data_IF_376828705142
#
_entry.id   IF_376828705142
#
_cell.length_a   1.000
_cell.length_b   1.000
_cell.length_c   1.000
_cell.angle_alpha   90.00
_cell.angle_beta   90.00
_cell.angle_gamma   90.00
#
_symmetry.space_group_name_H-M   'P 1'
#
loop_
_entity.id
_entity.type
_entity.pdbx_description
1 polymer ?
#
# COMPACT_ATOMS: atom_id res chain seq x y z
N UNK A 1 -20.21 50.69 21.14
CA UNK A 1 -20.50 50.43 20.37
C UNK A 1 -18.50 50.09 19.53
N UNK A 2 -18.10 49.52 19.72
CA UNK A 2 -16.72 48.81 18.51
C UNK A 2 -16.54 47.20 18.63
N UNK A 3 -16.78 46.93 17.33
CA UNK A 3 -16.87 45.86 16.83
C UNK A 3 -15.05 45.55 16.27
N UNK A 4 -14.87 44.92 17.37
CA UNK A 4 -13.02 44.03 16.71
C UNK A 4 -13.25 43.31 16.36
N UNK A 5 -13.21 42.80 14.74
CA UNK A 5 -12.28 42.43 13.73
C UNK A 5 -11.51 41.56 14.27
N UNK A 6 -12.01 40.14 14.38
CA UNK A 6 -10.87 38.97 14.02
C UNK A 6 -10.21 38.65 12.61
N UNK A 7 -9.18 37.90 12.96
CA UNK A 7 -7.70 38.03 11.39
C UNK A 7 -8.58 36.71 10.63
N UNK A 8 -8.43 36.94 9.28
CA UNK A 8 -8.70 36.05 8.02
C UNK A 8 -8.30 34.58 8.91
N UNK A 9 -9.15 33.96 8.35
CA UNK A 9 -8.62 32.19 8.17
C UNK A 9 -7.80 31.84 7.28
N UNK A 10 -6.81 31.49 7.00
CA UNK A 10 -6.05 31.26 5.95
C UNK A 10 -6.62 30.21 5.09
N UNK A 11 -7.07 30.47 3.40
CA UNK A 11 -7.76 28.90 2.59
C UNK A 11 -6.60 27.47 3.09
N UNK A 12 -8.04 26.94 3.96
CA UNK A 12 -7.57 25.77 4.25
C UNK A 12 -7.89 25.29 2.51
N UNK A 13 -6.59 24.50 2.38
CA UNK A 13 -6.59 23.94 0.57
C UNK A 13 -8.03 22.74 1.11
N UNK A 14 -8.82 22.92 0.53
CA UNK A 14 -9.84 21.68 0.08
C UNK A 14 -9.43 20.07 -0.33
N UNK A 15 -9.20 19.39 0.64
CA UNK A 15 -8.80 18.51 0.57
C UNK A 15 -9.58 17.56 -0.62
N UNK A 16 -9.03 17.04 -1.69
CA UNK A 16 -9.35 16.53 -2.54
C UNK A 16 -9.75 14.94 -2.24
N UNK A 17 -11.01 14.70 -1.68
CA UNK A 17 -11.75 13.15 -1.23
C UNK A 17 -10.79 12.22 -2.10
N UNK A 18 -9.98 11.48 -2.00
CA UNK A 18 -9.52 9.89 -2.58
C UNK A 18 -10.45 9.41 -3.21
N UNK A 19 -10.59 8.98 -4.02
CA UNK A 19 -11.51 7.43 -4.67
C UNK A 19 -10.47 6.27 -4.71
N UNK A 20 -11.19 5.29 -4.75
CA UNK A 20 -10.65 4.20 -4.69
C UNK A 20 -10.62 4.05 -6.33
N UNK A 21 -9.71 3.18 -7.01
CA UNK A 21 -9.64 2.56 -8.28
C UNK A 21 -10.90 1.25 -7.95
N UNK A 22 -11.60 1.00 -9.26
CA UNK A 22 -12.04 -0.29 -9.56
C UNK A 22 -11.12 -1.09 -9.98
N UNK A 23 -10.79 -2.58 -9.98
CA UNK A 23 -10.08 -3.71 -10.26
C UNK A 23 -9.60 -3.65 -11.76
N UNK A 24 -10.48 -3.54 -12.07
CA UNK A 24 -10.26 -3.26 -13.99
C UNK A 24 -9.11 -2.42 -14.14
N UNK A 25 -9.22 -0.97 -13.54
CA UNK A 25 -8.64 0.19 -13.52
C UNK A 25 -7.49 0.15 -12.90
N UNK A 26 -7.14 -0.63 -11.88
CA UNK A 26 -6.14 -1.64 -11.62
C UNK A 26 -5.27 -2.08 -12.22
N UNK A 27 -5.61 -2.80 -13.02
CA UNK A 27 -5.30 -3.52 -14.35
C UNK A 27 -4.99 -2.68 -15.74
N UNK A 28 -5.38 -2.17 -16.03
CA UNK A 28 -5.53 -1.02 -16.67
C UNK A 28 -4.15 0.08 -16.84
N UNK A 29 -4.11 0.30 -15.55
CA UNK A 29 -2.89 0.66 -15.00
C UNK A 29 -1.45 -0.09 -15.07
N UNK A 30 -1.78 -0.90 -14.62
CA UNK A 30 -0.30 -1.91 -14.58
C UNK A 30 -0.27 -2.49 -15.84
N UNK A 31 -1.03 -2.53 -16.82
CA UNK A 31 -0.49 -3.06 -18.28
C UNK A 31 -0.36 -1.31 -19.05
N UNK A 32 -0.58 -0.17 -18.72
CA UNK A 32 0.04 0.73 -19.54
C UNK A 32 1.46 0.93 -18.58
N UNK A 33 1.76 0.72 -17.70
CA UNK A 33 3.12 0.48 -16.81
C UNK A 33 4.10 -0.48 -17.77
N UNK A 34 3.15 -1.31 -17.83
CA UNK A 34 4.17 -2.64 -19.10
C UNK A 34 4.47 -2.09 -20.46
N UNK A 35 3.47 -1.91 -20.52
CA UNK A 35 3.77 -1.37 -22.21
C UNK A 35 4.57 -0.30 -22.92
N UNK A 36 4.82 0.46 -21.44
CA UNK A 36 5.85 1.26 -21.61
C UNK A 36 7.36 1.08 -20.90
N UNK A 37 7.28 -0.86 -20.52
CA UNK A 37 8.54 -1.03 -20.02
C UNK A 37 9.13 -0.17 -18.86
N UNK A 38 7.83 -0.13 -17.39
CA UNK A 38 8.38 0.66 -16.63
C UNK A 38 7.69 -0.36 -15.19
N UNK A 39 9.03 -1.46 -15.20
CA UNK A 39 9.12 -2.75 -14.77
C UNK A 39 8.83 -2.71 -12.81
N UNK A 40 9.62 -1.00 -12.70
CA UNK A 40 9.63 -0.60 -11.37
C UNK A 40 8.12 0.06 -11.13
N UNK A 41 7.14 0.41 -11.79
CA UNK A 41 6.18 0.49 -11.68
C UNK A 41 5.07 -0.66 -11.74
N UNK A 42 5.47 -1.73 -12.57
CA UNK A 42 4.92 -2.98 -12.68
C UNK A 42 4.60 -3.65 -11.41
N UNK A 43 6.07 -3.39 -10.53
CA UNK A 43 6.48 -4.08 -9.39
C UNK A 43 5.56 -3.36 -8.01
N UNK A 44 5.61 -2.19 -7.92
CA UNK A 44 4.84 -1.36 -7.09
C UNK A 44 3.45 -1.78 -7.22
N UNK A 45 2.78 -1.89 -8.04
CA UNK A 45 1.07 -1.52 -8.74
C UNK A 45 1.29 -3.11 -8.22
N UNK A 46 2.00 -4.30 -8.28
CA UNK A 46 1.50 -5.28 -7.86
C UNK A 46 1.41 -5.62 -6.60
N UNK A 47 2.70 -5.08 -5.34
CA UNK A 47 2.78 -5.62 -4.55
C UNK A 47 1.83 -4.62 -3.72
N UNK A 48 1.10 -3.06 -4.35
CA UNK A 48 0.22 -2.21 -3.52
C UNK A 48 -1.05 -2.94 -3.68
N UNK A 49 -1.62 -3.84 -5.11
CA UNK A 49 -2.71 -4.53 -5.37
C UNK A 49 -2.87 -5.27 -4.38
N UNK A 50 -1.94 -6.47 -3.71
CA UNK A 50 -1.97 -7.77 -2.82
C UNK A 50 -0.82 -8.01 -1.93
N UNK A 51 -1.47 -6.45 -1.01
CA UNK A 51 -0.87 -5.93 0.29
C UNK A 51 -1.38 -5.12 1.15
N UNK A 52 -2.16 -3.93 -0.26
CA UNK A 52 -2.82 -2.71 0.20
C UNK A 52 -1.67 -1.98 1.43
N UNK A 53 -0.37 -2.47 1.07
CA UNK A 53 0.79 -1.62 2.05
C UNK A 53 0.54 -0.31 1.34
N UNK A 54 1.12 0.82 2.21
CA UNK A 54 1.69 2.16 1.72
C UNK A 54 2.90 2.33 0.61
N UNK A 55 3.47 3.44 0.06
CA UNK A 55 4.03 3.64 -0.88
C UNK A 55 5.28 3.75 -0.53
N UNK A 56 5.57 4.32 1.00
CA UNK A 56 6.98 4.10 1.43
C UNK A 56 7.21 2.80 1.67
N UNK A 57 5.77 2.27 2.74
CA UNK A 57 6.22 0.80 3.08
C UNK A 57 6.92 -0.04 2.51
N UNK A 58 6.37 -0.34 0.67
CA UNK A 58 6.63 -1.19 -0.15
C UNK A 58 7.76 -0.44 -1.01
N UNK A 59 8.43 0.67 -0.99
CA UNK A 59 9.64 1.08 -1.41
C UNK A 59 11.10 0.85 -0.24
N UNK A 60 10.17 0.91 0.89
CA UNK A 60 11.81 0.31 1.89
C UNK A 60 11.43 -1.47 2.30
N UNK A 61 10.74 -2.14 1.69
CA UNK A 61 10.98 -3.28 1.99
C UNK A 61 12.10 -4.25 1.62
N UNK A 62 12.72 -4.83 2.24
CA UNK A 62 14.01 -5.80 2.08
C UNK A 62 14.41 -6.99 1.76
N UNK A 63 15.13 -7.54 1.53
CA UNK A 63 15.40 -8.91 1.68
C UNK A 63 14.91 -9.47 3.02
N UNK A 64 15.42 -9.14 4.23
CA UNK A 64 15.19 -9.15 5.40
C UNK A 64 13.83 -8.82 5.82
N UNK A 65 12.92 -8.52 5.34
CA UNK A 65 11.35 -8.01 5.83
C UNK A 65 10.63 -9.09 4.91
N UNK A 66 10.93 -10.36 4.38
CA UNK A 66 10.39 -11.28 3.77
C UNK A 66 10.81 -12.59 4.77
N UNK A 67 9.83 -13.03 5.75
CA UNK A 67 9.98 -13.53 6.93
C UNK A 67 9.32 -15.06 6.69
N UNK A 68 9.13 -15.83 7.44
CA UNK A 68 8.10 -17.25 7.85
C UNK A 68 7.26 -17.12 8.87
N UNK A 69 6.15 -16.59 9.42
CA UNK A 69 5.26 -16.24 10.53
C UNK A 69 4.24 -17.45 10.34
N UNK A 70 4.68 -18.25 11.41
CA UNK A 70 3.45 -19.26 11.92
C UNK A 70 2.97 -20.01 10.55
N UNK A 71 4.58 -20.83 10.02
CA UNK A 71 5.17 -20.98 8.62
C UNK A 71 4.16 -20.33 7.36
N UNK A 72 4.09 -19.03 7.20
CA UNK A 72 3.19 -18.43 6.13
C UNK A 72 4.39 -17.35 6.18
N UNK A 73 4.65 -17.05 4.26
CA UNK A 73 5.54 -16.38 4.05
C UNK A 73 5.12 -15.08 3.80
N UNK A 74 5.67 -13.92 5.13
CA UNK A 74 5.26 -12.51 4.76
C UNK A 74 5.82 -11.59 4.93
N UNK A 75 5.41 -10.32 4.79
CA UNK A 75 6.22 -9.14 4.97
C UNK A 75 5.59 -8.93 6.56
N UNK A 76 7.01 -8.64 6.83
CA UNK A 76 7.19 -7.75 8.11
C UNK A 76 7.49 -5.77 8.19
N UNK A 77 6.47 -5.56 8.55
CA UNK A 77 6.85 -3.97 8.47
C UNK A 77 6.87 -3.41 9.79
N UNK A 78 7.85 -3.04 9.53
CA UNK A 78 8.47 -2.45 11.21
C UNK A 78 8.33 -0.67 11.69
N UNK A 79 9.00 -0.20 10.27
CA UNK A 79 9.25 1.23 10.38
C UNK A 79 8.44 1.71 10.08
N UNK A 80 7.04 2.36 10.83
CA UNK A 80 5.82 2.95 10.70
C UNK A 80 5.88 4.27 12.07
N UNK A 81 4.72 5.09 11.84
CA UNK A 81 4.84 6.18 12.85
C UNK A 81 3.75 5.78 13.62
N UNK A 82 3.34 4.61 13.89
CA UNK A 82 2.38 4.39 14.45
C UNK A 82 2.23 2.97 15.37
N UNK A 83 1.81 2.54 16.17
CA UNK A 83 1.93 1.47 16.65
C UNK A 83 1.26 0.29 15.63
N UNK A 84 -0.16 0.42 15.28
CA UNK A 84 -0.87 -0.46 14.28
C UNK A 84 -0.08 -0.74 13.00
N UNK A 85 1.36 0.27 12.76
CA UNK A 85 1.86 0.50 11.14
C UNK A 85 3.01 -0.37 11.30
N UNK A 86 2.98 -0.96 12.53
CA UNK A 86 4.03 -1.99 12.34
C UNK A 86 3.25 -3.52 12.77
N UNK A 87 3.13 -4.23 11.39
CA UNK A 87 2.94 -5.46 11.09
C UNK A 87 3.13 -6.70 10.55
N UNK A 88 2.36 -7.85 10.48
CA UNK A 88 2.61 -8.62 9.27
C UNK A 88 1.75 -8.57 8.24
N UNK A 89 2.15 -8.63 7.23
CA UNK A 89 1.58 -8.56 5.74
C UNK A 89 1.55 -9.78 5.04
N UNK A 90 1.12 -10.98 4.79
CA UNK A 90 0.88 -12.35 4.31
C UNK A 90 1.42 -12.03 3.13
N UNK A 91 1.87 -12.87 2.22
CA UNK A 91 2.50 -12.87 1.04
C UNK A 91 1.79 -13.67 0.34
N UNK A 92 0.57 -12.97 -1.00
CA UNK A 92 -0.31 -13.85 -1.33
C UNK A 92 0.32 -14.49 -2.53
N UNK A 93 0.10 -16.04 -2.91
CA UNK A 93 0.48 -16.96 -3.61
C UNK A 93 0.68 -16.15 -4.90
N UNK A 94 -0.13 -15.30 -6.37
CA UNK A 94 0.30 -14.72 -7.06
C UNK A 94 1.51 -13.70 -7.49
N UNK A 95 1.84 -13.47 -6.25
CA UNK A 95 3.23 -12.40 -6.13
C UNK A 95 4.28 -13.35 -5.52
N UNK A 96 4.11 -14.05 -4.84
CA UNK A 96 4.89 -15.50 -4.78
C UNK A 96 6.59 -15.46 -5.71
N UNK A 97 6.46 -15.55 -6.88
CA UNK A 97 7.25 -15.86 -7.91
C UNK A 97 7.67 -14.32 -7.85
N UNK A 98 6.88 -13.43 -7.94
CA UNK A 98 7.64 -12.02 -8.28
C UNK A 98 8.89 -12.00 -7.32
N UNK A 99 8.17 -11.48 -5.89
CA UNK A 99 9.21 -12.07 -4.57
C UNK A 99 10.24 -12.87 -4.70
N UNK A 100 10.50 -13.81 -5.14
CA UNK A 100 11.70 -14.57 -5.21
C UNK A 100 12.27 -14.15 -6.07
N UNK A 101 12.14 -13.57 -7.08
CA UNK A 101 12.55 -12.95 -8.52
C UNK A 101 13.19 -11.67 -7.54
N UNK A 102 12.62 -10.79 -7.02
CA UNK A 102 13.05 -9.41 -6.33
C UNK A 102 14.45 -9.75 -5.27
N UNK A 103 13.92 -10.70 -4.44
CA UNK A 103 15.17 -11.32 -3.67
C UNK A 103 16.47 -12.15 -3.90
N UNK A 104 16.55 -12.62 -5.25
CA UNK A 104 17.14 -13.21 -6.07
C UNK A 104 18.16 -12.27 -6.55
N UNK A 105 17.31 -10.94 -7.32
CA UNK A 105 18.23 -9.85 -8.29
C UNK A 105 18.65 -9.03 -7.62
N UNK A 106 17.93 -8.67 -6.24
CA UNK A 106 18.34 -7.49 -6.00
C UNK A 106 20.14 -7.09 -5.87
N UNK A 107 20.29 -5.88 -5.51
CA UNK A 107 21.71 -5.48 -5.26
C UNK A 107 21.99 -4.77 -4.14
N UNK A 108 21.00 -4.52 -3.54
CA UNK A 108 21.19 -3.40 -2.21
C UNK A 108 20.23 -3.39 -1.55
N UNK A 109 20.03 -4.69 -1.91
CA UNK A 109 18.92 -5.76 -0.18
C UNK A 109 17.70 -5.17 -0.55
N UNK A 110 17.24 -3.92 -1.68
CA UNK A 110 15.43 -3.69 -1.28
C UNK A 110 15.01 -3.99 -2.42
N UNK A 111 13.62 -4.96 -2.45
CA UNK A 111 12.73 -5.20 -3.16
C UNK A 111 12.71 -4.23 -4.26
N UNK A 112 12.43 -3.35 -4.16
CA UNK A 112 12.35 -2.40 -5.25
C UNK A 112 13.30 -1.54 -4.95
N UNK A 113 13.95 -1.47 -6.35
CA UNK A 113 15.22 -0.36 -6.65
C UNK A 113 14.80 1.00 -6.78
N UNK A 114 15.22 2.20 -6.05
CA UNK A 114 14.77 3.65 -6.22
C UNK A 114 15.92 3.82 -6.11
N UNK A 115 15.95 4.77 -6.79
CA UNK A 115 16.96 6.19 -7.02
C UNK A 115 16.69 7.25 -6.33
N UNK A 116 16.27 6.78 -4.73
CA UNK A 116 16.41 8.18 -3.91
C UNK A 116 17.83 8.89 -3.36
N UNK A 117 17.77 10.15 -3.61
CA UNK A 117 18.98 10.99 -3.43
C UNK A 117 18.40 12.45 -2.86
N UNK A 118 17.08 12.15 -2.19
CA UNK A 118 16.39 13.17 -1.10
C UNK A 118 16.98 13.37 -0.02
N UNK A 119 17.48 14.39 0.49
CA UNK A 119 17.43 15.02 1.54
C UNK A 119 16.85 14.60 3.03
N UNK A 120 15.45 13.66 2.92
CA UNK A 120 15.40 13.59 3.69
C UNK A 120 14.66 11.42 4.08
N UNK A 121 15.46 10.75 3.32
CA UNK A 121 15.25 9.30 2.93
C UNK A 121 14.43 8.68 2.39
N UNK A 122 12.99 9.47 1.79
CA UNK A 122 12.02 8.38 1.18
C UNK A 122 12.60 8.40 0.41
N UNK A 123 12.33 6.56 0.12
CA UNK A 123 12.12 6.63 -1.11
C UNK A 123 11.45 6.17 -1.93
N UNK A 124 10.28 6.73 -1.89
CA UNK A 124 9.17 6.24 -3.03
C UNK A 124 8.58 7.69 -4.00
N UNK A 125 9.48 9.19 -3.36
CA UNK A 125 9.11 9.72 -4.07
C UNK A 125 9.00 10.32 -5.37
N UNK A 126 10.36 9.14 -6.24
CA UNK A 126 10.23 9.37 -7.52
C UNK A 126 9.20 8.16 -8.33
N UNK A 127 8.95 7.25 -7.42
CA UNK A 127 8.07 6.23 -8.45
C UNK A 127 6.34 7.20 -7.81
N UNK A 128 6.12 7.70 -6.74
CA UNK A 128 4.97 8.27 -6.76
C UNK A 128 4.81 9.06 -7.95
N UNK A 129 5.78 10.20 -8.39
CA UNK A 129 5.71 11.33 -9.46
C UNK A 129 5.84 10.11 -10.62
N UNK A 130 5.88 9.18 -10.82
CA UNK A 130 5.88 8.25 -12.06
C UNK A 130 4.79 7.87 -12.12
N UNK A 131 4.55 7.27 -11.48
CA UNK A 131 1.95 6.65 -10.76
C UNK A 131 1.51 7.57 -11.18
N UNK A 132 1.89 8.98 -10.95
CA UNK A 132 0.94 10.57 -10.93
C UNK A 132 0.96 10.54 -12.45
N UNK A 133 1.93 10.44 -13.63
CA UNK A 133 2.21 10.45 -14.86
C UNK A 133 1.35 9.27 -15.34
N UNK A 134 1.82 8.33 -15.01
CA UNK A 134 0.96 7.41 -15.88
C UNK A 134 -0.36 7.34 -15.70
N UNK A 135 -1.08 7.50 -14.67
CA UNK A 135 -2.45 7.58 -14.37
C UNK A 135 -3.07 8.66 -15.32
N UNK A 136 -2.37 9.99 -15.34
CA UNK A 136 -2.86 11.11 -15.78
C UNK A 136 -2.76 10.99 -17.67
N UNK A 137 -1.99 10.03 -17.98
CA UNK A 137 -1.97 9.62 -19.46
C UNK A 137 -3.20 8.99 -19.84
N UNK A 138 -3.77 8.22 -18.69
CA UNK A 138 -5.04 7.20 -18.68
C UNK A 138 -6.28 7.86 -18.18
N UNK A 139 -6.54 9.18 -18.05
CA UNK A 139 -7.24 10.14 -18.14
C UNK A 139 -7.72 10.64 -16.33
N UNK A 140 -7.04 9.95 -15.36
CA UNK A 140 -7.68 9.69 -14.09
C UNK A 140 -6.75 11.06 -13.34
N UNK A 141 -8.05 11.64 -12.99
CA UNK A 141 -7.94 12.98 -11.83
C UNK A 141 -7.35 12.73 -11.09
N UNK A 142 -6.63 14.23 -10.50
CA UNK A 142 -6.11 14.46 -9.05
C UNK A 142 -6.49 13.67 -7.70
N UNK A 143 -7.92 13.06 -7.70
CA UNK A 143 -8.83 12.76 -6.84
C UNK A 143 -7.98 11.11 -6.32
N UNK A 144 -7.51 10.48 -7.91
CA UNK A 144 -6.90 9.05 -7.54
C UNK A 144 -5.21 9.37 -7.20
N UNK A 145 -4.69 8.97 -6.27
CA UNK A 145 -3.30 8.14 -6.40
C UNK A 145 -2.92 7.04 -6.10
N UNK A 146 -1.31 6.70 -5.81
CA UNK A 146 -1.01 5.34 -5.41
C UNK A 146 -1.99 4.87 -4.40
N UNK A 147 -2.17 5.84 -3.10
CA UNK A 147 -3.15 5.08 -2.25
C UNK A 147 -4.41 4.69 -2.29
N UNK A 148 -4.95 4.86 -3.74
CA UNK A 148 -6.18 4.83 -4.48
C UNK A 148 -6.49 3.43 -4.50
N UNK A 149 -5.03 2.71 -4.58
CA UNK A 149 -5.05 1.32 -4.98
C UNK A 149 -5.41 0.20 -3.58
N UNK A 150 -4.80 1.15 -2.56
CA UNK A 150 -5.07 0.87 -0.70
C UNK A 150 -6.85 0.78 -0.51
N UNK A 151 -7.43 1.81 -1.29
CA UNK A 151 -8.84 2.12 -0.97
C UNK A 151 -9.49 0.82 -1.48
N UNK A 152 -8.93 0.64 -2.85
CA UNK A 152 -9.27 -0.81 -3.48
C UNK A 152 -9.17 -1.75 -2.84
N UNK A 153 -7.93 -2.34 -2.09
CA UNK A 153 -7.75 -3.41 -1.59
C UNK A 153 -8.92 -3.76 -0.27
N UNK A 154 -9.01 -2.28 0.83
CA UNK A 154 -9.65 -2.24 1.56
C UNK A 154 -11.65 -2.88 1.07
N UNK A 155 -11.79 -2.00 -0.02
CA UNK A 155 -13.00 -2.10 -0.60
C UNK A 155 -13.22 -3.66 -0.97
N UNK A 156 -11.89 -4.44 -1.50
CA UNK A 156 -12.54 -5.47 -2.14
C UNK A 156 -12.49 -6.77 -1.18
N UNK A 157 -11.90 -6.51 -0.09
CA UNK A 157 -11.33 -7.61 1.16
C UNK A 157 -13.21 -7.09 1.86
N UNK A 158 -13.89 -6.38 2.24
CA UNK A 158 -14.81 -5.80 2.72
C UNK A 158 -15.81 -6.18 2.35
N UNK A 159 -15.93 -6.60 0.58
CA UNK A 159 -17.15 -6.84 0.09
C UNK A 159 -17.00 -8.69 0.27
N UNK A 160 -16.08 -8.91 0.61
CA UNK A 160 -16.36 -10.43 0.64
C UNK A 160 -16.08 -10.98 2.18
N UNK A 161 -16.47 -10.15 2.88
CA UNK A 161 -17.13 -9.97 4.47
C UNK A 161 -15.98 -10.63 5.28
N UNK A 162 -14.66 -9.54 4.85
CA UNK A 162 -13.62 -9.85 5.42
C UNK A 162 -13.71 -8.91 6.76
N UNK A 163 -13.72 -9.47 8.49
CA UNK A 163 -14.06 -8.38 9.05
C UNK A 163 -13.34 -7.41 9.35
N UNK A 164 -13.61 -6.12 9.47
CA UNK A 164 -13.06 -4.55 9.04
C UNK A 164 -11.77 -4.44 9.86
N UNK A 165 -12.09 -5.25 11.59
CA UNK A 165 -10.86 -5.43 11.89
C UNK A 165 -9.64 -5.82 11.51
N UNK A 166 -9.87 -7.36 11.02
CA UNK A 166 -8.39 -8.01 10.28
C UNK A 166 -8.15 -7.18 9.08
N UNK A 167 -8.85 -6.08 8.54
CA UNK A 167 -8.62 -5.35 7.31
C UNK A 167 -7.64 -4.25 7.56
N UNK A 168 -8.18 -3.98 9.26
CA UNK A 168 -7.80 -2.84 9.55
C UNK A 168 -6.04 -2.99 10.09
N UNK A 169 -5.82 -4.27 10.18
CA UNK A 169 -4.90 -5.28 11.27
C UNK A 169 -3.72 -5.31 9.46
N UNK A 170 -4.87 -5.43 8.30
CA UNK A 170 -3.65 -5.70 7.34
C UNK A 170 -2.99 -4.54 6.60
N UNK A 171 -4.07 -3.71 6.46
CA UNK A 171 -3.18 -2.52 6.22
C UNK A 171 -2.57 -1.66 7.25
N UNK A 172 -2.43 -1.87 8.88
CA UNK A 172 -2.35 -0.90 9.64
C UNK A 172 -3.12 0.06 10.12
N UNK A 173 -4.34 0.12 9.99
CA UNK A 173 -5.10 1.37 10.74
C UNK A 173 -5.44 0.86 11.96
N UNK A 174 -5.58 2.22 12.84
CA UNK A 174 -5.64 2.18 14.27
C UNK A 174 -7.16 1.91 14.19
N UNK A 175 -7.86 0.93 14.74
CA UNK A 175 -8.87 0.76 15.00
C UNK A 175 -9.49 1.47 16.21
N UNK A 176 -9.24 2.71 16.60
CA UNK A 176 -9.70 3.44 17.67
C UNK A 176 -10.62 2.34 18.92
N UNK A 177 -10.29 0.85 19.18
CA UNK A 177 -10.37 0.14 19.87
C UNK A 177 -9.95 -0.25 21.02
N UNK A 178 -9.50 0.38 22.17
CA UNK A 178 -8.71 0.23 22.99
C UNK A 178 -8.27 -2.00 23.28
N UNK A 179 -9.60 -2.24 23.20
CA UNK A 179 -9.74 -3.92 23.41
C UNK A 179 -9.15 -4.72 22.45
N UNK A 180 -9.03 -4.10 21.46
CA UNK A 180 -8.31 -4.58 20.27
C UNK A 180 -6.88 -4.20 20.30
N UNK A 181 -6.78 -3.08 19.91
CA UNK A 181 -5.68 -2.16 20.29
C UNK A 181 -4.54 -2.82 21.16
N UNK A 182 -4.91 -3.31 22.50
CA UNK A 182 -4.18 -3.18 24.07
C UNK A 182 -4.89 -4.80 24.51
N UNK A 183 -5.42 -5.26 24.17
CA UNK A 183 -5.57 -6.65 24.86
C UNK A 183 -5.92 -8.08 23.87
N UNK A 184 -5.74 -7.96 22.73
CA UNK A 184 -6.15 -8.74 21.73
C UNK A 184 -4.50 -9.13 21.02
N UNK A 185 -4.39 -10.42 20.98
CA UNK A 185 -2.76 -10.98 20.24
C UNK A 185 -3.01 -10.87 18.73
N UNK A 186 -4.41 -10.03 18.16
CA UNK A 186 -4.64 -9.78 16.61
C UNK A 186 -4.91 -11.10 16.17
N UNK A 187 -5.24 -10.90 14.79
CA UNK A 187 -5.49 -12.28 14.13
C UNK A 187 -4.41 -13.26 13.73
N UNK A 188 -4.74 -14.36 13.49
CA UNK A 188 -3.39 -15.48 13.30
C UNK A 188 -2.82 -14.90 11.89
N UNK A 189 -1.56 -15.95 11.46
CA UNK A 189 -1.12 -15.39 10.28
C UNK A 189 -2.01 -15.70 9.20
N UNK A 190 -2.64 -17.00 10.00
CA UNK A 190 -3.16 -18.06 8.64
C UNK A 190 -4.56 -17.23 8.02
N UNK A 191 -5.32 -16.60 9.05
CA UNK A 191 -6.60 -15.61 9.09
C UNK A 191 -5.92 -14.11 8.43
N UNK A 192 -5.17 -13.79 8.18
CA UNK A 192 -4.39 -13.05 7.56
C UNK A 192 -4.09 -12.97 6.27
N UNK A 193 -3.79 -14.35 5.84
CA UNK A 193 -3.61 -14.96 4.98
C UNK A 193 -4.73 -15.38 3.95
N UNK A 194 -5.97 -16.07 4.41
CA UNK A 194 -6.83 -16.23 4.13
C UNK A 194 -7.31 -15.23 3.58
N UNK A 195 -7.23 -13.74 4.25
CA UNK A 195 -8.34 -12.68 3.80
C UNK A 195 -7.12 -12.43 2.64
N UNK A 196 -6.01 -12.32 2.33
CA UNK A 196 -4.87 -11.76 1.80
C UNK A 196 -5.23 -12.42 -0.11
N UNK A 197 -5.37 -13.95 0.28
CA UNK A 197 -5.89 -14.48 -0.53
C UNK A 197 -6.85 -14.73 -1.28
N UNK A 198 -7.90 -13.45 -0.74
CA UNK A 198 -9.15 -13.25 -1.57
C UNK A 198 -9.34 -11.92 -2.76
N UNK A 199 -8.06 -11.56 -2.45
CA UNK A 199 -8.06 -10.29 -3.69
C UNK A 199 -7.83 -10.88 -4.81
N UNK A 200 -8.55 -10.91 -5.93
CA UNK A 200 -8.11 -11.10 -7.65
C UNK A 200 -7.55 -10.04 -8.41
N UNK A 201 -6.69 -9.99 -9.11
CA UNK A 201 -6.10 -9.19 -10.53
C UNK A 201 -5.68 -9.81 -11.38
N UNK A 202 -5.77 -9.41 -12.52
CA UNK A 202 -5.10 -9.93 -13.66
C UNK A 202 -3.92 -9.01 -13.93
N UNK A 203 -2.69 -9.10 -13.01
CA UNK A 203 -1.40 -8.67 -13.12
C UNK A 203 -0.05 -9.71 -13.20
N UNK A 204 -0.26 -9.82 -14.46
CA UNK A 204 1.23 -11.10 -15.42
C UNK A 204 1.91 -10.65 -15.96
#
# INVERSE_FOLDING_TARGET
>A
MKITTSPSLGKAKAETERLAFTPEEIEKIYEHAKTKGNDRLCVLIQLGAYTGCRIEELCRLRTESVVAIEGIESFKIEDSKTRAGIRSVPIHSHIKPLINRLVTNTKDGYLISTASNNKYGNRSDGLSKAFGRLKKELSFGKAYVFHSIRKTVITQLQRQDVPGILIAELVGHETGTVTFDVYSAGHSEGQKSAAIEKLAFKLT
#
